data_IF_272069562238
#
_entry.id   IF_272069562238
#
_cell.length_a   1.000
_cell.length_b   1.000
_cell.length_c   1.000
_cell.angle_alpha   90.00
_cell.angle_beta   90.00
_cell.angle_gamma   90.00
#
_symmetry.space_group_name_H-M   'P 1'
#
loop_
_entity.id
_entity.type
_entity.pdbx_description
1 polymer ?
#
# COMPACT_ATOMS: atom_id res chain seq x y z
N UNK A 1 2.81 -0.84 -31.52
CA UNK A 1 2.65 -2.37 -30.54
C UNK A 1 4.15 -2.55 -30.18
N UNK A 2 4.47 -2.49 -29.33
CA UNK A 2 5.97 -2.86 -28.23
C UNK A 2 5.54 -2.74 -26.83
N UNK A 3 4.14 -3.27 -26.49
CA UNK A 3 4.15 -3.43 -25.70
C UNK A 3 4.99 -4.79 -24.80
N UNK A 4 5.36 -5.84 -25.21
CA UNK A 4 6.55 -6.64 -24.58
C UNK A 4 7.10 -6.74 -23.88
N UNK A 5 7.47 -5.20 -23.37
CA UNK A 5 8.75 -4.85 -22.55
C UNK A 5 8.44 -4.01 -21.28
N UNK A 6 7.17 -3.99 -21.21
CA UNK A 6 6.70 -3.29 -20.37
C UNK A 6 5.42 -4.00 -19.14
N UNK A 7 4.96 -5.16 -19.73
CA UNK A 7 3.64 -5.54 -19.33
C UNK A 7 4.20 -5.69 -18.19
N UNK A 8 3.51 -5.24 -16.84
CA UNK A 8 3.31 -5.68 -15.64
C UNK A 8 3.07 -7.09 -14.89
N UNK A 9 2.21 -7.71 -16.00
CA UNK A 9 2.10 -8.90 -15.56
C UNK A 9 3.75 -10.05 -15.61
N UNK A 10 4.41 -9.69 -16.45
CA UNK A 10 5.51 -10.10 -16.18
C UNK A 10 6.54 -9.56 -14.81
N UNK A 11 6.19 -8.82 -14.06
CA UNK A 11 6.77 -8.13 -13.07
C UNK A 11 6.48 -9.78 -11.59
N UNK A 12 5.43 -10.30 -11.64
CA UNK A 12 5.16 -11.41 -10.11
C UNK A 12 4.81 -10.40 -9.65
N UNK A 13 4.09 -9.03 -9.65
CA UNK A 13 3.74 -8.85 -8.52
C UNK A 13 1.62 -9.60 -8.62
N UNK A 14 1.18 -9.49 -7.55
CA UNK A 14 0.13 -10.49 -7.52
C UNK A 14 -1.33 -9.35 -7.31
N UNK A 15 -1.43 -8.23 -7.22
CA UNK A 15 -2.29 -7.25 -6.91
C UNK A 15 -2.10 -5.78 -6.74
N UNK A 16 -3.04 -4.97 -7.57
CA UNK A 16 -2.96 -3.33 -7.92
C UNK A 16 -3.82 -2.70 -6.46
N UNK A 17 -2.73 -1.69 -6.42
CA UNK A 17 -3.38 -0.64 -5.08
C UNK A 17 -3.24 1.01 -5.79
N UNK A 18 -4.92 1.20 -5.84
CA UNK A 18 -5.25 2.57 -6.62
C UNK A 18 -6.11 3.28 -5.54
N UNK A 19 -5.52 4.46 -5.59
CA UNK A 19 -5.76 5.61 -4.76
C UNK A 19 -7.50 6.36 -5.68
N UNK A 20 -8.48 6.48 -5.15
CA UNK A 20 -9.56 7.64 -5.86
C UNK A 20 -9.26 9.28 -5.83
N UNK A 21 -8.35 9.19 -4.79
CA UNK A 21 -7.98 10.54 -5.42
C UNK A 21 -6.82 11.02 -6.48
N UNK A 22 -6.91 9.79 -7.14
CA UNK A 22 -5.25 10.43 -8.40
C UNK A 22 -6.33 9.71 -9.41
N UNK A 23 -7.35 8.68 -9.36
CA UNK A 23 -7.37 8.05 -11.00
C UNK A 23 -8.55 7.44 -10.21
N UNK A 24 -9.55 7.36 -11.82
CA UNK A 24 -10.72 6.19 -10.89
C UNK A 24 -10.53 4.84 -11.10
N UNK A 25 -11.29 4.29 -9.80
CA UNK A 25 -10.94 3.05 -9.47
C UNK A 25 -11.34 2.17 -10.55
N UNK A 26 -12.51 2.12 -11.02
CA UNK A 26 -12.95 1.47 -12.55
C UNK A 26 -11.40 0.99 -13.28
N UNK A 27 -10.48 1.96 -13.36
CA UNK A 27 -9.05 1.45 -14.15
C UNK A 27 -8.24 0.19 -13.84
N UNK A 28 -9.17 -0.37 -12.54
CA UNK A 28 -8.65 -1.78 -11.85
C UNK A 28 -9.32 -2.77 -13.38
N UNK A 29 -10.13 -2.51 -13.76
CA UNK A 29 -10.96 -4.19 -14.81
C UNK A 29 -9.86 -3.81 -15.53
N UNK A 30 -9.35 -3.02 -16.44
CA UNK A 30 -8.18 -2.87 -17.02
C UNK A 30 -6.87 -3.23 -16.53
N UNK A 31 -6.66 -3.54 -15.74
CA UNK A 31 -5.30 -4.23 -15.44
C UNK A 31 -5.85 -5.55 -15.21
N UNK A 32 -4.59 -6.73 -15.31
CA UNK A 32 -4.00 -8.11 -15.24
C UNK A 32 -4.42 -8.66 -14.10
N UNK A 33 -5.00 -7.89 -12.85
CA UNK A 33 -4.81 -8.37 -11.55
C UNK A 33 -6.06 -8.56 -11.13
N UNK A 34 -6.48 -9.75 -10.18
CA UNK A 34 -7.44 -10.07 -9.88
C UNK A 34 -7.60 -9.65 -8.59
N UNK A 35 -6.92 -8.84 -7.49
CA UNK A 35 -7.12 -8.43 -6.53
C UNK A 35 -6.79 -6.79 -6.19
N UNK A 36 -7.47 -6.09 -6.24
CA UNK A 36 -7.46 -4.47 -5.99
C UNK A 36 -7.76 -4.20 -4.37
N UNK A 37 -6.55 -3.50 -4.13
CA UNK A 37 -6.84 -2.81 -2.93
C UNK A 37 -7.31 -0.98 -3.08
N UNK A 38 -8.13 -0.87 -2.49
CA UNK A 38 -8.42 0.66 -2.83
C UNK A 38 -8.27 1.48 -1.66
N UNK A 39 -7.12 2.58 -1.62
CA UNK A 39 -7.09 3.02 -1.17
C UNK A 39 -6.72 4.75 -0.85
N UNK A 40 -7.86 4.98 0.05
CA UNK A 40 -8.60 6.05 -0.08
C UNK A 40 -7.71 7.33 1.48
N UNK A 41 -7.70 8.49 1.24
CA UNK A 41 -7.02 9.40 1.50
C UNK A 41 -7.88 10.75 2.08
N UNK A 42 -8.76 10.42 3.15
CA UNK A 42 -10.15 11.13 3.60
C UNK A 42 -11.18 10.86 3.02
N UNK A 43 -12.17 11.78 4.05
CA UNK A 43 -13.39 10.94 3.87
C UNK A 43 -14.12 11.16 2.70
N UNK A 44 -13.85 12.49 1.81
CA UNK A 44 -14.42 13.19 0.74
C UNK A 44 -13.61 12.43 -0.45
N UNK A 45 -12.70 11.58 -0.64
CA UNK A 45 -12.48 10.72 -1.36
C UNK A 45 -12.58 9.17 -1.26
N UNK A 46 -13.91 9.15 -0.24
CA UNK A 46 -14.69 7.69 -0.39
C UNK A 46 -15.13 7.62 -2.17
N UNK A 47 -14.73 6.16 -2.55
CA UNK A 47 -15.31 5.93 -3.56
C UNK A 47 -16.87 5.79 -3.55
N UNK A 48 -17.92 5.73 -4.62
CA UNK A 48 -19.07 5.16 -5.20
C UNK A 48 -19.44 3.94 -4.00
N UNK A 49 -20.52 3.52 -3.66
CA UNK A 49 -20.84 2.14 -3.66
C UNK A 49 -21.43 1.08 -4.51
N UNK A 50 -21.48 1.85 -5.48
CA UNK A 50 -21.77 1.46 -7.33
C UNK A 50 -20.66 1.10 -7.70
N UNK A 51 -19.85 1.80 -7.61
CA UNK A 51 -18.41 1.46 -8.34
C UNK A 51 -17.71 0.56 -7.35
N UNK A 52 -18.08 0.27 -6.30
CA UNK A 52 -17.19 -0.76 -5.16
C UNK A 52 -18.09 -1.92 -5.57
N UNK A 53 -19.47 -2.04 -5.82
CA UNK A 53 -20.19 -3.36 -6.42
C UNK A 53 -19.86 -3.92 -7.98
N UNK A 54 -19.55 -2.84 -8.78
CA UNK A 54 -19.54 -2.67 -10.19
C UNK A 54 -17.87 -3.86 -10.15
N UNK A 55 -16.71 -2.99 -9.04
CA UNK A 55 -15.55 -4.01 -9.24
C UNK A 55 -15.15 -5.57 -8.70
N UNK A 56 -16.24 -5.55 -7.53
CA UNK A 56 -16.25 -6.67 -7.03
C UNK A 56 -17.06 -7.82 -7.74
N UNK A 57 -17.98 -7.28 -8.58
CA UNK A 57 -18.86 -8.54 -9.32
C UNK A 57 -17.09 -9.33 -10.17
N UNK A 58 -16.11 -8.77 -10.43
CA UNK A 58 -15.43 -9.28 -11.46
C UNK A 58 -13.89 -9.24 -10.41
N UNK A 59 -13.48 -8.85 -9.72
CA UNK A 59 -12.37 -8.71 -8.55
C UNK A 59 -12.62 -8.74 -7.06
N UNK A 60 -11.33 -9.50 -6.47
CA UNK A 60 -11.15 -9.50 -5.18
C UNK A 60 -11.11 -7.73 -4.54
N UNK A 61 -11.70 -6.77 -4.28
CA UNK A 61 -11.87 -5.50 -4.01
C UNK A 61 -11.49 -5.84 -2.57
N UNK A 62 -10.82 -5.00 -1.82
CA UNK A 62 -10.24 -4.86 -0.46
C UNK A 62 -10.09 -3.16 -0.52
N UNK A 63 -11.15 -2.74 0.52
CA UNK A 63 -11.55 -1.05 0.79
C UNK A 63 -10.58 -1.05 2.29
N UNK A 64 -9.29 0.21 2.26
CA UNK A 64 -8.88 0.66 3.48
C UNK A 64 -10.25 1.14 4.21
N UNK A 65 -10.14 1.12 5.73
CA UNK A 65 -11.46 0.90 6.62
C UNK A 65 -10.15 1.64 7.84
N UNK A 66 -10.26 2.47 8.09
CA UNK A 66 -9.76 3.07 9.26
C UNK A 66 -10.29 3.36 10.53
N UNK A 67 -10.05 2.45 10.82
CA UNK A 67 -10.92 1.90 12.11
C UNK A 67 -10.85 3.02 13.61
N UNK A 68 -10.40 4.08 13.36
CA UNK A 68 -10.52 5.41 14.77
C UNK A 68 -11.34 6.18 13.62
N UNK A 69 -11.56 6.57 12.89
CA UNK A 69 -12.75 7.53 12.03
C UNK A 69 -13.80 7.55 12.57
N UNK A 70 -14.59 8.02 12.64
CA UNK A 70 -15.86 8.21 12.77
C UNK A 70 -16.73 7.76 11.13
N UNK A 71 -17.71 6.83 12.21
CA UNK A 71 -18.35 6.11 11.04
C UNK A 71 -17.82 4.43 10.83
N UNK A 72 -16.49 4.11 10.91
CA UNK A 72 -16.01 3.35 10.61
C UNK A 72 -14.75 2.71 12.27
N UNK A 73 -15.79 3.23 12.98
CA UNK A 73 -14.72 2.99 14.65
C UNK A 73 -15.81 1.75 15.09
N UNK A 74 -15.43 0.39 15.42
CA UNK A 74 -16.35 -0.58 15.50
C UNK A 74 -16.39 -0.83 16.95
N UNK A 75 -15.92 0.14 17.69
CA UNK A 75 -16.34 0.09 19.05
C UNK A 75 -17.29 1.73 19.85
N UNK A 76 -17.50 2.29 18.82
CA UNK A 76 -18.49 3.02 19.05
C UNK A 76 -18.95 3.77 17.78
N UNK A 77 -18.69 4.69 16.73
CA UNK A 77 -19.29 5.38 15.84
C UNK A 77 -19.08 4.54 14.55
N UNK A 78 -19.94 3.78 14.15
CA UNK A 78 -19.98 2.98 12.43
C UNK A 78 -20.58 3.13 11.98
N UNK A 79 -21.77 3.94 11.99
CA UNK A 79 -22.87 4.43 10.72
C UNK A 79 -22.40 3.70 9.09
N UNK A 80 -21.07 3.68 9.09
CA UNK A 80 -20.33 3.77 7.82
C UNK A 80 -19.87 2.47 7.82
N UNK A 81 -19.94 1.30 8.50
CA UNK A 81 -19.87 0.26 8.77
C UNK A 81 -20.26 -0.67 7.75
N UNK A 82 -21.82 -0.72 7.40
CA UNK A 82 -22.66 -1.44 6.93
C UNK A 82 -23.19 -0.74 5.29
N UNK A 83 -22.29 0.41 4.82
CA UNK A 83 -22.12 1.27 3.91
C UNK A 83 -21.31 0.73 2.37
N UNK A 84 -20.23 0.13 3.12
CA UNK A 84 -18.88 -0.77 2.53
C UNK A 84 -19.88 -2.11 1.65
N UNK A 85 -20.29 -2.61 0.11
CA UNK A 85 -21.10 -3.41 0.15
C UNK A 85 -20.91 -4.77 -0.11
N UNK A 86 -21.47 -5.78 0.12
CA UNK A 86 -21.20 -7.20 0.12
C UNK A 86 -20.32 -7.66 -1.24
N UNK A 87 -19.14 -8.28 -0.67
CA UNK A 87 -18.50 -8.52 -1.88
C UNK A 87 -17.11 -7.98 -2.04
N UNK A 88 -17.37 -7.10 -0.77
CA UNK A 88 -15.95 -5.90 -1.11
C UNK A 88 -15.33 -6.07 0.58
N UNK A 89 -13.84 -6.88 0.79
CA UNK A 89 -13.32 -7.25 1.79
C UNK A 89 -12.55 -5.85 2.72
N UNK A 90 -12.02 -6.11 3.93
CA UNK A 90 -11.39 -4.61 4.31
C UNK A 90 -9.91 -4.78 4.34
N UNK A 91 -9.09 -3.35 4.62
CA UNK A 91 -7.86 -3.62 4.74
C UNK A 91 -8.14 -2.97 6.40
N UNK A 92 -8.44 -3.19 7.37
CA UNK A 92 -8.24 -2.47 8.51
C UNK A 92 -7.24 -1.93 9.33
N UNK A 93 -7.37 -0.53 8.99
CA UNK A 93 -5.90 0.23 9.38
C UNK A 93 -6.27 0.90 10.15
N UNK A 94 -5.40 1.35 10.78
CA UNK A 94 -5.23 2.59 12.40
C UNK A 94 -5.93 4.15 11.75
N UNK A 95 -5.80 4.29 10.42
CA UNK A 95 -6.07 6.12 10.12
C UNK A 95 -4.89 6.83 10.15
N UNK A 96 -4.73 7.32 8.90
CA UNK A 96 -3.11 8.13 8.94
C UNK A 96 -3.69 9.95 9.51
N UNK A 97 -3.20 10.23 10.54
CA UNK A 97 -3.11 11.53 10.88
C UNK A 97 -3.56 12.83 10.58
N UNK A 98 -3.16 12.59 9.29
CA UNK A 98 -3.44 13.93 8.10
C UNK A 98 -5.00 13.80 7.80
N UNK A 99 -5.24 12.75 7.85
CA UNK A 99 -6.99 12.37 7.59
C UNK A 99 -8.08 12.80 8.71
N UNK A 100 -7.10 12.38 10.04
CA UNK A 100 -8.50 12.47 11.38
C UNK A 100 -8.25 13.37 12.16
N UNK A 101 -9.14 13.74 12.51
CA UNK A 101 -9.51 14.92 13.78
C UNK A 101 -8.40 14.40 14.88
N UNK A 102 -8.18 14.79 15.61
CA UNK A 102 -7.62 15.08 16.88
C UNK A 102 -8.20 14.22 17.81
N UNK A 103 -9.76 14.48 17.81
CA UNK A 103 -10.29 12.87 18.48
C UNK A 103 -10.30 11.65 17.90
N UNK A 104 -10.44 11.95 17.21
CA UNK A 104 -10.10 10.18 16.21
C UNK A 104 -8.78 9.58 16.77
N UNK A 105 -7.50 10.97 16.07
CA UNK A 105 -6.10 10.36 16.29
C UNK A 105 -6.21 10.07 17.85
N UNK A 106 -6.67 10.52 19.07
CA UNK A 106 -6.40 10.40 20.03
C UNK A 106 -6.97 8.94 20.72
N UNK A 107 -7.91 8.10 19.50
CA UNK A 107 -8.30 6.80 20.24
C UNK A 107 -7.50 5.85 20.33
N UNK A 108 -7.60 4.80 21.17
CA UNK A 108 -7.03 3.31 21.38
C UNK A 108 -7.17 2.95 20.16
N UNK A 109 -6.07 2.43 19.06
CA UNK A 109 -6.25 1.03 18.32
C UNK A 109 -6.64 -0.39 18.03
N UNK A 110 -5.57 -0.91 19.14
CA UNK A 110 -6.11 -2.27 19.57
C UNK A 110 -7.32 -2.55 19.68
N UNK A 111 -7.61 -1.92 20.65
CA UNK A 111 -9.31 -2.68 20.86
C UNK A 111 -10.20 -2.26 19.98
N UNK A 112 -9.98 -1.50 18.97
CA UNK A 112 -10.56 -1.17 17.60
C UNK A 112 -10.48 -2.55 16.55
N UNK A 113 -8.93 -2.42 16.13
CA UNK A 113 -8.65 -3.81 15.39
C UNK A 113 -9.07 -4.86 15.89
N UNK A 114 -9.23 -5.62 17.46
CA UNK A 114 -9.92 -6.81 17.76
C UNK A 114 -11.20 -6.85 17.23
N UNK A 115 -11.91 -5.73 17.59
CA UNK A 115 -13.56 -5.60 17.27
C UNK A 115 -13.50 -5.52 15.62
N UNK A 116 -12.72 -4.78 14.88
CA UNK A 116 -12.70 -5.09 13.09
C UNK A 116 -12.79 -6.08 12.93
N UNK A 117 -11.58 -6.86 13.53
CA UNK A 117 -10.87 -8.54 12.70
C UNK A 117 -12.56 -9.32 13.27
N UNK A 118 -12.81 -8.85 14.35
CA UNK A 118 -14.03 -10.07 15.07
C UNK A 118 -15.40 -9.60 13.97
N UNK A 119 -15.38 -9.07 13.60
CA UNK A 119 -16.83 -8.47 12.54
C UNK A 119 -16.22 -8.87 11.33
N UNK A 120 -15.19 -8.65 10.79
CA UNK A 120 -14.33 -9.35 9.57
C UNK A 120 -13.42 -9.99 9.57
N UNK A 121 -13.44 -11.24 9.85
CA UNK A 121 -12.13 -12.06 9.93
C UNK A 121 -11.15 -12.54 8.87
N UNK A 122 -11.31 -11.98 7.64
CA UNK A 122 -10.96 -12.34 6.22
C UNK A 122 -10.02 -10.54 6.12
N UNK A 123 -9.87 -9.40 7.03
CA UNK A 123 -9.80 -8.40 6.60
C UNK A 123 -7.94 -8.52 6.85
N UNK A 124 -7.53 -7.63 6.34
CA UNK A 124 -6.18 -7.41 5.94
C UNK A 124 -5.80 -6.26 7.11
N UNK A 125 -4.91 -6.12 7.89
CA UNK A 125 -4.20 -5.41 8.78
C UNK A 125 -3.44 -4.47 8.45
N UNK A 126 -3.57 -3.21 8.08
CA UNK A 126 -2.29 -2.68 7.86
C UNK A 126 -1.34 -2.16 8.81
N UNK A 127 -0.15 -2.72 8.86
CA UNK A 127 0.82 -2.15 9.47
C UNK A 127 1.60 -1.60 10.27
N UNK A 128 1.44 -0.07 9.41
CA UNK A 128 2.19 1.15 9.86
C UNK A 128 2.00 1.75 10.96
N UNK A 129 3.17 1.58 11.80
CA UNK A 129 3.19 2.18 13.50
C UNK A 129 2.86 1.60 14.21
N UNK A 130 1.98 0.43 13.69
CA UNK A 130 1.31 -0.51 14.51
C UNK A 130 1.45 -1.81 14.41
N UNK A 131 2.46 -2.46 14.27
CA UNK A 131 3.07 -3.64 13.67
C UNK A 131 2.60 -4.83 14.61
N UNK A 132 2.90 -4.42 15.90
CA UNK A 132 2.89 -5.46 17.06
C UNK A 132 1.78 -5.93 17.24
N UNK A 133 0.49 -4.82 17.44
CA UNK A 133 -0.64 -4.81 17.67
C UNK A 133 -1.66 -5.47 16.24
N UNK A 134 -1.08 -5.65 15.11
CA UNK A 134 -1.66 -5.80 14.22
C UNK A 134 -1.31 -7.65 13.93
N UNK A 135 0.25 -7.82 14.47
CA UNK A 135 0.44 -9.09 14.99
C UNK A 135 -0.76 -10.17 16.08
N UNK A 136 -0.71 -9.19 16.97
CA UNK A 136 -1.80 -9.58 18.08
C UNK A 136 -3.15 -10.17 17.56
N UNK A 137 -3.86 -8.99 16.89
CA UNK A 137 -5.20 -9.44 16.63
C UNK A 137 -5.36 -10.42 15.30
N UNK A 138 -4.39 -10.68 15.00
CA UNK A 138 -4.16 -11.87 13.54
C UNK A 138 -5.11 -11.06 12.40
N UNK A 139 -5.10 -11.74 11.89
CA UNK A 139 -5.41 -11.82 9.84
C UNK A 139 -4.03 -11.96 9.08
N UNK A 140 -4.30 -11.63 8.15
CA UNK A 140 -3.26 -10.90 7.16
C UNK A 140 -2.57 -9.78 7.14
N UNK A 141 -1.23 -9.97 7.61
CA UNK A 141 -0.32 -8.64 7.78
C UNK A 141 -0.34 -7.80 6.45
N UNK A 142 -0.89 -6.58 6.28
CA UNK A 142 -0.20 -5.28 4.94
C UNK A 142 0.95 -4.54 5.46
N UNK A 143 2.12 -4.80 4.83
CA UNK A 143 3.07 -3.72 5.31
C UNK A 143 3.40 -3.19 4.29
N UNK A 144 3.88 -1.67 4.38
CA UNK A 144 4.39 -1.00 3.79
C UNK A 144 5.95 -1.51 3.22
N UNK A 145 6.05 -1.93 2.33
CA UNK A 145 7.95 -1.78 1.41
C UNK A 145 8.66 -0.71 2.21
N UNK A 146 9.37 -1.18 3.07
CA UNK A 146 10.40 -0.15 3.62
C UNK A 146 11.90 -1.15 3.34
N UNK A 147 13.03 -0.92 3.75
CA UNK A 147 14.65 -1.44 3.74
C UNK A 147 15.16 -2.03 4.88
N UNK A 148 13.49 -1.97 5.60
CA UNK A 148 14.03 -3.39 6.39
C UNK A 148 12.61 -4.82 6.19
N UNK A 149 12.77 -4.72 5.57
CA UNK A 149 11.32 -5.79 4.75
C UNK A 149 11.28 -7.00 4.76
N UNK A 150 12.31 -7.04 3.69
CA UNK A 150 13.08 -8.71 3.71
C UNK A 150 13.54 -9.06 4.81
N UNK A 151 14.38 -8.93 5.98
CA UNK A 151 14.83 -9.01 7.43
C UNK A 151 13.56 -9.31 8.36
N UNK A 152 12.61 -8.71 8.37
CA UNK A 152 11.61 -8.60 8.81
C UNK A 152 11.04 -9.79 8.80
N UNK A 153 10.76 -10.11 7.48
CA UNK A 153 9.75 -11.00 6.64
C UNK A 153 10.59 -12.59 7.69
N UNK A 154 11.99 -12.53 7.48
CA UNK A 154 12.91 -13.97 7.18
C UNK A 154 12.56 -13.73 8.84
N UNK A 155 12.53 -12.97 9.84
CA UNK A 155 12.72 -13.25 11.18
C UNK A 155 11.48 -13.44 12.05
N UNK A 156 10.20 -13.11 10.95
CA UNK A 156 9.20 -13.51 11.23
C UNK A 156 8.60 -14.76 10.97
N UNK A 157 9.23 -15.34 9.88
CA UNK A 157 9.08 -16.67 9.63
C UNK A 157 10.10 -17.65 10.21
N UNK A 158 10.90 -17.25 10.54
CA UNK A 158 11.72 -17.80 11.38
C UNK A 158 11.47 -18.02 12.82
N UNK A 159 9.95 -17.37 13.07
CA UNK A 159 9.83 -17.14 14.61
C UNK A 159 8.57 -18.42 14.46
N UNK A 160 8.64 -18.99 13.30
CA UNK A 160 7.50 -19.64 13.23
C UNK A 160 6.18 -19.22 12.50
N UNK A 161 6.24 -17.82 12.35
CA UNK A 161 4.88 -17.18 11.75
C UNK A 161 3.81 -18.08 10.24
N UNK A 162 2.96 -18.51 10.36
CA UNK A 162 2.30 -19.07 9.15
C UNK A 162 1.33 -18.19 8.61
N UNK A 163 1.01 -17.21 9.06
CA UNK A 163 0.25 -16.11 8.89
C UNK A 163 0.15 -15.65 7.47
N UNK A 164 -0.78 -15.40 6.63
CA UNK A 164 -0.26 -14.60 5.33
C UNK A 164 0.26 -13.34 5.60
N UNK A 165 1.27 -13.07 4.40
CA UNK A 165 1.20 -11.33 4.41
C UNK A 165 1.79 -10.98 3.36
N UNK A 166 0.82 -9.57 3.23
CA UNK A 166 1.06 -8.81 1.87
C UNK A 166 2.16 -7.80 1.96
N UNK A 167 2.61 -7.55 0.85
CA UNK A 167 3.21 -6.16 0.90
C UNK A 167 3.04 -5.23 0.17
N UNK A 168 2.69 -3.75 0.37
CA UNK A 168 2.34 -2.92 -0.46
C UNK A 168 3.76 -2.14 -0.71
N UNK A 169 3.74 -1.66 -1.97
CA UNK A 169 4.57 -1.61 -2.30
C UNK A 169 4.34 -0.01 -3.68
N UNK A 170 4.98 0.99 -3.63
CA UNK A 170 4.45 1.84 -4.86
C UNK A 170 5.79 1.49 -5.93
N UNK A 171 5.62 1.09 -7.26
CA UNK A 171 6.44 0.73 -8.39
C UNK A 171 6.41 2.03 -9.36
N UNK A 172 7.50 1.54 -10.13
CA UNK A 172 7.85 2.80 -11.48
C UNK A 172 8.73 1.18 -12.35
N UNK A 173 8.02 1.25 -13.56
CA UNK A 173 8.47 0.63 -14.27
C UNK A 173 9.68 1.25 -15.40
N UNK A 174 10.67 1.95 -14.31
CA UNK A 174 11.26 2.61 -15.56
C UNK A 174 12.97 2.25 -14.81
N UNK A 175 14.05 2.42 -15.50
CA UNK A 175 15.49 2.31 -15.52
C UNK A 175 15.66 4.05 -15.07
N UNK A 176 14.81 5.13 -15.67
CA UNK A 176 15.31 6.25 -15.93
C UNK A 176 15.30 6.91 -14.57
N UNK A 177 16.04 7.09 -13.72
CA UNK A 177 16.57 7.62 -12.44
C UNK A 177 15.93 8.83 -11.94
N UNK A 178 15.38 10.00 -13.14
CA UNK A 178 14.50 11.36 -13.43
C UNK A 178 13.53 10.70 -13.03
N UNK A 179 12.79 9.73 -13.86
CA UNK A 179 11.19 9.07 -13.93
C UNK A 179 11.24 8.69 -12.64
N UNK A 180 12.13 8.20 -12.37
CA UNK A 180 12.12 7.47 -10.38
C UNK A 180 11.89 8.53 -9.81
N UNK A 181 12.77 9.75 -9.20
CA UNK A 181 12.71 10.26 -8.68
C UNK A 181 11.39 10.90 -8.66
N UNK A 182 11.01 11.42 -10.13
CA UNK A 182 9.82 12.71 -10.11
C UNK A 182 8.33 11.42 -9.28
N UNK A 183 8.78 10.24 -9.40
CA UNK A 183 7.17 9.64 -9.29
C UNK A 183 7.53 9.18 -7.66
N UNK A 184 8.48 9.08 -6.67
CA UNK A 184 8.98 8.21 -6.17
C UNK A 184 9.79 8.93 -4.67
N UNK A 185 10.11 10.14 -5.26
CA UNK A 185 11.34 10.90 -4.35
C UNK A 185 10.65 11.62 -2.94
N UNK A 186 9.63 12.25 -3.42
CA UNK A 186 8.81 12.81 -2.36
C UNK A 186 8.76 11.89 -1.33
N UNK A 187 7.66 10.76 -1.95
CA UNK A 187 7.48 9.72 -0.98
C UNK A 187 8.16 9.34 -0.12
N UNK A 188 9.80 8.61 -0.60
CA UNK A 188 10.61 8.15 0.05
C UNK A 188 11.14 9.50 1.45
N UNK A 189 11.26 10.53 1.01
CA UNK A 189 12.20 12.01 1.38
C UNK A 189 11.18 12.08 3.08
N UNK A 190 10.03 11.60 2.82
CA UNK A 190 9.29 11.54 4.05
C UNK A 190 9.65 10.22 4.88
N UNK A 191 10.58 9.05 4.77
CA UNK A 191 10.43 8.47 5.65
C UNK A 191 11.86 8.88 6.60
N UNK A 192 11.68 9.26 7.99
CA UNK A 192 12.38 9.59 8.85
C UNK A 192 13.60 9.40 9.02
N UNK A 193 14.12 8.42 8.55
CA UNK A 193 16.15 8.32 8.24
C UNK A 193 16.00 8.74 7.13
N UNK A 194 15.21 9.18 5.84
CA UNK A 194 15.52 10.07 4.89
C UNK A 194 15.14 11.32 5.02
N UNK A 195 14.99 11.80 5.39
CA UNK A 195 14.36 13.05 5.81
C UNK A 195 15.82 13.76 6.73
N UNK A 196 16.18 13.28 7.74
CA UNK A 196 17.35 12.94 9.10
C UNK A 196 18.74 13.31 7.91
N UNK A 197 18.49 12.69 6.65
CA UNK A 197 19.65 12.47 5.85
C UNK A 197 20.17 13.50 4.84
N UNK A 198 18.64 14.28 4.20
CA UNK A 198 18.40 15.01 3.65
C UNK A 198 18.55 16.69 3.57
N UNK A 199 19.34 17.14 3.01
CA UNK A 199 19.95 18.51 3.20
C UNK A 199 18.48 19.72 3.68
N UNK A 200 18.27 20.40 3.99
CA UNK A 200 17.87 20.91 4.66
C UNK A 200 17.50 22.26 3.31
N UNK A 201 15.59 22.14 2.45
CA UNK A 201 15.15 22.54 1.91
C UNK A 201 15.44 21.94 -0.02
N UNK A 202 15.79 20.79 0.16
CA UNK A 202 16.88 19.75 -1.06
C UNK A 202 15.10 19.56 -1.99
N UNK A 203 15.18 19.87 -3.12
CA UNK A 203 14.23 19.34 -4.26
C UNK A 203 14.47 17.74 -3.49
N UNK A 204 13.21 16.97 -3.90
CA UNK A 204 12.88 15.81 -4.10
C UNK A 204 12.38 15.02 -4.88
N UNK A 205 12.59 15.52 -5.94
CA UNK A 205 12.05 15.24 -7.48
C UNK A 205 13.58 15.16 -8.39
N UNK A 206 13.30 14.81 -9.67
CA UNK A 206 14.49 14.87 -10.72
C UNK A 206 15.70 16.02 -10.28
N UNK A 207 14.79 16.98 -9.77
CA UNK A 207 15.81 18.24 -9.40
C UNK A 207 16.69 18.30 -8.81
N UNK A 208 16.87 17.06 -7.74
CA UNK A 208 17.71 16.78 -6.78
C UNK A 208 19.34 16.81 -6.73
N UNK A 209 19.80 17.78 -6.65
CA UNK A 209 21.13 18.05 -6.63
C UNK A 209 22.08 17.34 -5.93
N UNK A 210 23.37 16.79 -5.89
CA UNK A 210 24.48 16.85 -5.22
C UNK A 210 24.39 15.62 -3.95
N UNK A 211 24.75 15.74 -2.87
CA UNK A 211 24.09 14.86 -1.62
C UNK A 211 22.42 14.29 -1.85
N UNK A 212 21.31 15.13 -2.05
CA UNK A 212 20.52 14.74 -2.23
C UNK A 212 20.00 14.08 -3.14
N UNK A 213 20.34 13.85 -4.50
CA UNK A 213 20.44 12.93 -5.09
C UNK A 213 20.73 11.45 -4.89
N UNK A 214 21.63 11.79 -3.83
CA UNK A 214 22.64 10.35 -3.85
C UNK A 214 21.91 10.10 -2.71
N UNK A 215 21.40 10.41 -2.00
CA UNK A 215 20.19 9.93 -0.72
C UNK A 215 18.80 9.49 -0.98
N UNK A 216 18.67 10.24 -2.00
CA UNK A 216 16.77 9.76 -2.69
C UNK A 216 17.42 8.75 -3.65
N UNK A 217 18.26 8.80 -4.19
CA UNK A 217 18.68 8.02 -5.54
C UNK A 217 18.74 6.31 -4.81
N UNK A 218 19.45 6.29 -3.96
CA UNK A 218 19.50 5.44 -2.37
C UNK A 218 17.92 4.69 -2.08
N UNK A 219 17.48 5.95 -1.50
CA UNK A 219 16.36 5.96 -0.86
C UNK A 219 14.89 5.19 -1.30
N UNK A 220 14.85 5.21 -2.86
CA UNK A 220 13.49 4.83 -3.54
C UNK A 220 13.70 3.95 -3.50
N UNK A 221 15.55 2.82 -4.29
CA UNK A 221 15.00 1.94 -3.98
C UNK A 221 14.50 0.71 -2.85
N UNK A 222 14.93 1.81 -1.60
CA UNK A 222 14.72 1.14 -0.40
C UNK A 222 12.98 1.20 0.30
N UNK A 223 12.18 1.71 -0.62
CA UNK A 223 10.64 2.48 -0.14
C UNK A 223 9.85 2.12 -1.40
N UNK A 224 10.33 1.26 -2.55
CA UNK A 224 9.50 1.34 -3.73
C UNK A 224 9.91 0.37 -4.07
N UNK A 225 9.24 -0.49 -5.60
CA UNK A 225 10.00 -1.21 -6.30
C UNK A 225 10.37 -0.63 -7.80
N UNK A 226 11.85 -0.42 -8.19
CA UNK A 226 11.83 0.99 -9.13
C UNK A 226 12.83 -0.32 -10.00
N UNK A 227 12.79 -0.09 -11.49
CA UNK A 227 13.65 -0.42 -12.59
C UNK A 227 12.59 -0.89 -13.97
N UNK A 228 13.41 -1.80 -14.68
CA UNK A 228 12.84 -2.53 -15.89
C UNK A 228 11.78 -3.68 -14.92
N UNK A 229 11.28 -3.77 -16.06
CA UNK A 229 10.43 -5.26 -15.76
C UNK A 229 10.92 -6.56 -15.04
N UNK A 230 11.92 -6.74 -15.58
CA UNK A 230 13.13 -7.52 -15.09
C UNK A 230 13.46 -7.31 -13.92
N UNK A 231 14.28 -6.25 -13.57
CA UNK A 231 14.38 -5.61 -12.51
C UNK A 231 13.38 -5.55 -10.96
N UNK A 232 12.25 -5.37 -11.22
CA UNK A 232 11.05 -5.30 -10.61
C UNK A 232 10.74 -7.02 -10.31
N UNK A 233 10.85 -7.40 -11.36
CA UNK A 233 10.27 -9.30 -10.99
C UNK A 233 11.40 -9.77 -9.63
N UNK A 234 12.74 -10.01 -10.11
CA UNK A 234 13.94 -10.02 -9.60
C UNK A 234 13.66 -9.21 -7.54
N UNK A 235 13.01 -8.14 -7.23
CA UNK A 235 12.63 -7.74 -6.21
C UNK A 235 11.67 -8.47 -5.65
N UNK A 236 10.20 -8.02 -6.51
CA UNK A 236 9.29 -9.04 -6.10
C UNK A 236 9.93 -10.71 -5.69
N UNK A 237 10.48 -10.96 -6.55
CA UNK A 237 10.92 -12.50 -6.36
C UNK A 237 11.85 -12.61 -4.74
N UNK A 238 12.95 -11.85 -4.98
CA UNK A 238 12.92 -11.41 -3.29
C UNK A 238 12.69 -11.16 -2.25
N UNK A 239 11.60 -10.70 -2.31
CA UNK A 239 10.64 -10.52 -1.22
C UNK A 239 9.44 -11.40 -0.72
N UNK A 240 9.14 -12.62 -2.23
CA UNK A 240 8.86 -13.76 -1.99
C UNK A 240 9.29 -14.64 -1.04
N UNK A 241 10.42 -14.89 -1.60
CA UNK A 241 11.83 -15.59 -1.19
C UNK A 241 11.92 -15.19 0.26
N UNK A 242 11.94 -14.05 0.82
CA UNK A 242 11.89 -13.22 1.94
C UNK A 242 10.73 -13.90 2.95
N UNK A 243 9.42 -14.10 2.70
CA UNK A 243 8.52 -14.92 3.16
C UNK A 243 6.79 -14.10 3.02
N UNK A 244 7.26 -12.66 1.93
CA UNK A 244 5.76 -12.57 1.70
C UNK A 244 4.79 -13.13 0.93
N UNK A 245 3.44 -13.34 0.94
CA UNK A 245 2.50 -14.19 0.21
C UNK A 245 2.39 -13.24 -0.87
N UNK A 246 1.71 -12.37 -0.94
CA UNK A 246 0.94 -11.27 -1.73
C UNK A 246 1.86 -9.90 -1.91
N UNK A 247 2.62 -9.55 -2.95
CA UNK A 247 2.89 -8.20 -3.26
C UNK A 247 1.58 -7.72 -4.17
N UNK A 248 1.58 -6.20 -3.33
CA UNK A 248 0.72 -5.50 -3.90
C UNK A 248 1.16 -4.40 -4.52
N UNK A 249 0.85 -4.01 -5.64
CA UNK A 249 1.82 -2.50 -6.58
C UNK A 249 0.73 -1.38 -6.75
N UNK A 250 1.28 -0.34 -6.22
CA UNK A 250 0.74 1.15 -6.12
C UNK A 250 1.22 1.34 -7.54
N UNK A 251 1.07 1.89 -8.93
CA UNK A 251 1.58 2.37 -9.87
C UNK A 251 2.00 4.01 -9.72
N UNK A 252 2.96 4.23 -9.02
CA UNK A 252 3.57 5.82 -8.68
C UNK A 252 3.44 6.57 -9.71
N UNK A 253 3.19 6.16 -11.30
CA UNK A 253 3.19 7.06 -12.27
C UNK A 253 2.01 6.97 -12.89
N UNK A 254 0.87 6.48 -12.15
CA UNK A 254 -0.37 6.68 -12.93
C UNK A 254 -0.95 5.10 -13.52
N UNK A 255 -2.14 5.01 -13.21
CA UNK A 255 -2.56 3.20 -13.91
C UNK A 255 -2.43 2.66 -15.12
N UNK A 256 -1.99 3.90 -15.76
CA UNK A 256 -2.02 4.03 -16.88
C UNK A 256 -0.40 2.72 -17.53
N UNK A 257 0.59 2.20 -16.55
CA UNK A 257 1.25 2.24 -16.23
C UNK A 257 0.99 0.39 -16.35
N UNK A 258 0.16 -0.04 -15.54
CA UNK A 258 -0.11 -1.23 -14.94
C UNK A 258 -1.35 -1.77 -16.04
N UNK A 259 -2.14 -1.12 -16.85
CA UNK A 259 -3.20 -1.55 -18.28
C UNK A 259 -2.44 -2.67 -19.03
N UNK A 260 -2.96 -3.33 -19.71
CA UNK A 260 -2.88 -4.45 -20.73
C UNK A 260 -4.19 -4.76 -21.93
#
# INVERSE_FOLDING_TARGET
>A
MLTGERSVSQTGIDAVALKPKECDVRMALETPFDTVAIDYEGREYLPDADVLRELADDREVRLTTPVRADGFDPTGDDELWEWIPEGVRRVLVAGHAAYLTESEAGRAVSPRLAAGIERAPDAWVGTEGIERVALAVGGTQYELLSRRTESNLRALRATGYDGEIAVYAPTVLSDDEDEILDAVGAYAARRRPVAKALPEGAETDSNAADRARDVLGAAVRDYALVGSVERVREQVSALKEAGADVIVGYPARGVEEFVE
#
